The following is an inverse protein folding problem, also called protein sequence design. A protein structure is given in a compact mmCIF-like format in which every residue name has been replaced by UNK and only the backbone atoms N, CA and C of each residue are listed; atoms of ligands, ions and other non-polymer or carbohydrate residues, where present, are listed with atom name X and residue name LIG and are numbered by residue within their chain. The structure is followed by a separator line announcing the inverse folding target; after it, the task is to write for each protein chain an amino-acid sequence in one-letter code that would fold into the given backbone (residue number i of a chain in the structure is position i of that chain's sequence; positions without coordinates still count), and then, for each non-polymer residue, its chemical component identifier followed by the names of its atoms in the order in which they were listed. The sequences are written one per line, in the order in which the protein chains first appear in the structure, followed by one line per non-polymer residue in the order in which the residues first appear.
data_IF_233184433041
#
_entry.id   IF_233184433041
#
_cell.length_a   1.000
_cell.length_b   1.000
_cell.length_c   1.000
_cell.angle_alpha   90.00
_cell.angle_beta   90.00
_cell.angle_gamma   90.00
#
_symmetry.space_group_name_H-M   'P 1'
#
loop_
_entity.id
_entity.type
_entity.pdbx_description
1 polymer ?
#
# COMPACT_ATOMS: atom_id res chain seq x y z
N UNK A 1 -3.48 -4.51 -20.74
CA UNK A 1 -3.92 -5.59 -19.56
C UNK A 1 -5.08 -5.37 -19.19
N UNK A 2 -5.50 -6.48 -18.65
CA UNK A 2 -7.03 -7.21 -18.50
C UNK A 2 -7.13 -6.05 -16.71
N UNK A 3 -8.33 -5.67 -16.79
CA UNK A 3 -9.05 -5.21 -15.47
C UNK A 3 -9.97 -6.44 -15.01
N UNK A 4 -9.52 -5.94 -13.84
CA UNK A 4 -9.86 -7.17 -12.89
C UNK A 4 -11.60 -7.13 -12.64
N UNK A 5 -12.33 -8.11 -12.58
CA UNK A 5 -13.49 -7.62 -12.44
C UNK A 5 -13.76 -7.34 -10.15
N UNK A 6 -15.03 -6.69 -10.63
CA UNK A 6 -15.14 -6.81 -8.65
C UNK A 6 -15.77 -7.96 -8.26
N UNK A 7 -15.89 -8.87 -8.88
CA UNK A 7 -15.78 -10.67 -8.35
C UNK A 7 -14.34 -10.71 -7.70
N UNK A 8 -13.45 -10.70 -8.82
CA UNK A 8 -12.32 -11.05 -8.65
C UNK A 8 -11.46 -10.54 -7.80
N UNK A 9 -11.56 -9.03 -7.54
CA UNK A 9 -11.36 -8.69 -6.43
C UNK A 9 -11.85 -9.34 -5.28
N UNK A 10 -13.12 -9.19 -5.04
CA UNK A 10 -13.63 -10.14 -3.75
C UNK A 10 -13.25 -11.31 -3.35
N UNK A 11 -12.72 -11.81 -4.88
CA UNK A 11 -12.20 -13.23 -4.13
C UNK A 11 -10.86 -12.78 -3.63
N UNK A 12 -10.24 -11.95 -4.15
CA UNK A 12 -8.53 -12.16 -3.75
C UNK A 12 -8.85 -11.57 -2.13
N UNK A 13 -9.78 -10.58 -2.16
CA UNK A 13 -10.16 -10.41 -0.17
C UNK A 13 -10.26 -11.04 0.23
N UNK A 14 -10.90 -12.14 -0.43
CA UNK A 14 -11.64 -13.02 0.57
C UNK A 14 -10.50 -14.27 0.99
N UNK A 15 -9.96 -14.40 0.09
CA UNK A 15 -8.58 -15.17 0.85
C UNK A 15 -7.20 -14.70 1.22
N UNK A 16 -7.18 -13.54 1.90
CA UNK A 16 -6.53 -12.47 2.75
C UNK A 16 -6.40 -12.74 4.22
N UNK A 17 -5.91 -13.09 5.13
CA UNK A 17 -5.98 -13.07 6.37
C UNK A 17 -6.18 -11.83 7.63
N UNK A 18 -7.28 -10.87 7.14
CA UNK A 18 -6.84 -10.01 8.09
C UNK A 18 -7.05 -9.58 9.49
N UNK A 19 -6.26 -9.23 10.38
CA UNK A 19 -6.08 -8.77 11.71
C UNK A 19 -7.59 -9.20 12.05
N UNK A 20 -7.93 -8.61 13.68
CA UNK A 20 -9.09 -8.88 14.38
C UNK A 20 -9.91 -7.66 14.37
N UNK A 21 -9.38 -6.51 12.98
CA UNK A 21 -9.95 -5.22 13.05
C UNK A 21 -10.23 -5.24 11.87
N UNK A 22 -10.18 -6.36 10.74
CA UNK A 22 -10.25 -6.42 9.66
C UNK A 22 -9.20 -5.45 8.25
N UNK A 23 -7.90 -5.52 9.19
CA UNK A 23 -7.12 -5.02 8.13
C UNK A 23 -5.78 -5.97 7.79
N UNK A 24 -5.39 -5.76 6.63
CA UNK A 24 -4.17 -6.43 6.70
C UNK A 24 -3.09 -5.57 6.00
N UNK A 25 -1.49 -5.38 6.50
CA UNK A 25 -0.75 -4.45 6.36
C UNK A 25 -0.20 -4.93 4.80
N UNK A 26 0.13 -3.70 4.36
CA UNK A 26 0.69 -3.15 2.74
C UNK A 26 2.15 -2.55 3.15
N UNK A 27 3.18 -3.47 2.23
CA UNK A 27 4.18 -3.00 2.17
C UNK A 27 4.62 -2.45 1.02
N UNK A 28 4.66 -1.26 0.33
CA UNK A 28 4.65 -0.67 -0.48
C UNK A 28 6.16 0.12 -1.18
N UNK A 29 6.56 -0.64 -1.97
CA UNK A 29 7.91 -0.87 -3.01
C UNK A 29 7.74 0.66 -4.27
N UNK A 30 8.87 1.07 -4.72
CA UNK A 30 9.26 1.41 -6.03
C UNK A 30 9.67 0.73 -6.58
N UNK A 31 8.45 0.84 -7.70
CA UNK A 31 8.22 -0.12 -9.04
C UNK A 31 9.62 -0.42 -10.01
N UNK A 32 10.52 1.08 -9.97
CA UNK A 32 11.68 0.76 -10.41
C UNK A 32 12.88 0.89 -9.98
N UNK A 33 13.51 0.56 -8.37
CA UNK A 33 14.00 0.66 -8.21
C UNK A 33 13.64 -0.67 -7.13
N UNK A 34 12.63 -1.08 -6.60
CA UNK A 34 12.29 -2.15 -5.35
C UNK A 34 12.68 -1.76 -3.98
N UNK A 35 12.78 -0.24 -3.87
CA UNK A 35 12.89 0.23 -2.43
C UNK A 35 12.07 0.60 -1.50
N UNK A 36 12.41 0.18 -0.77
CA UNK A 36 10.80 0.15 0.32
C UNK A 36 10.53 1.57 0.92
N UNK A 37 9.26 2.16 0.48
CA UNK A 37 8.93 3.59 0.65
C UNK A 37 7.93 3.94 1.99
N UNK A 38 7.54 2.64 1.90
CA UNK A 38 6.25 3.14 3.58
C UNK A 38 5.88 1.60 3.57
N UNK A 39 5.26 1.50 4.91
CA UNK A 39 4.13 0.81 5.13
C UNK A 39 2.88 1.33 5.80
N UNK A 40 1.53 0.42 5.34
CA UNK A 40 0.54 1.15 5.71
C UNK A 40 -0.42 -0.09 5.74
N UNK A 41 -1.89 0.17 6.49
CA UNK A 41 -2.80 -1.12 6.39
C UNK A 41 -3.81 -0.49 4.82
N UNK A 42 -4.50 -1.84 4.97
CA UNK A 42 -6.22 -1.85 4.21
C UNK A 42 -6.89 -2.44 4.73
N UNK A 43 -8.12 -1.87 5.00
CA UNK A 43 -9.11 -2.26 4.86
C UNK A 43 -9.48 -2.97 3.90
N UNK A 44 -11.20 -3.72 3.81
CA UNK A 44 -11.50 -4.20 1.92
C UNK A 44 -11.81 -3.25 1.28
N UNK A 45 -12.62 -2.33 1.45
CA UNK A 45 -12.54 -0.85 1.04
C UNK A 45 -11.65 -0.52 0.18
N UNK A 46 -10.42 -0.03 1.17
CA UNK A 46 -9.18 0.43 0.19
C UNK A 46 -8.35 -0.24 -0.67
N UNK A 47 -8.06 -1.87 0.09
CA UNK A 47 -8.12 -2.60 -1.06
C UNK A 47 -8.79 -2.55 -2.43
N UNK A 48 -9.91 -2.72 -1.76
CA UNK A 48 -11.32 -2.43 -3.74
C UNK A 48 -10.73 -1.66 -4.01
N UNK A 49 -10.59 -0.05 -3.54
CA UNK A 49 -10.41 1.03 -4.25
C UNK A 49 -8.95 1.59 -4.95
N UNK A 50 -7.99 0.66 -4.47
CA UNK A 50 -6.50 0.48 -4.91
C UNK A 50 -6.92 -0.21 -6.34
N UNK A 51 -7.13 -1.24 -6.22
CA UNK A 51 -7.17 -2.45 -7.40
C UNK A 51 -8.10 -1.32 -8.67
N UNK A 52 -9.40 -0.99 -8.00
CA UNK A 52 -10.18 0.10 -9.41
C UNK A 52 -9.77 0.77 -9.58
N UNK A 53 -8.69 2.00 -8.77
CA UNK A 53 -8.62 3.17 -9.09
C UNK A 53 -6.73 2.99 -9.69
N UNK A 54 -6.29 2.34 -9.55
CA UNK A 54 -5.20 2.52 -9.24
C UNK A 54 -4.24 2.96 -8.86
N UNK A 55 -4.76 3.64 -8.03
CA UNK A 55 -4.24 4.91 -6.98
C UNK A 55 -4.10 4.28 -5.57
N UNK A 56 -2.88 4.24 -4.71
CA UNK A 56 -2.94 3.51 -4.00
C UNK A 56 -3.75 4.12 -2.62
N UNK A 57 -4.47 3.19 -2.02
CA UNK A 57 -5.65 4.15 -1.04
C UNK A 57 -5.55 2.77 0.05
N UNK A 58 -5.49 3.43 1.13
CA UNK A 58 -4.87 3.10 2.50
C UNK A 58 -5.94 3.24 3.51
N UNK A 59 -5.70 2.53 4.94
CA UNK A 59 -6.88 2.60 5.82
C UNK A 59 -5.87 3.31 6.87
N UNK A 60 -6.56 4.55 7.41
CA UNK A 60 -5.97 5.44 8.83
C UNK A 60 -6.45 4.67 10.19
N UNK A 61 -5.81 3.90 10.47
CA UNK A 61 -5.84 3.10 11.79
C UNK A 61 -6.27 4.72 13.01
N UNK A 62 -5.56 5.40 12.66
CA UNK A 62 -5.73 6.75 13.87
C UNK A 62 -7.03 7.48 12.96
N UNK A 63 -7.08 7.62 11.95
CA UNK A 63 -8.62 8.39 12.03
C UNK A 63 -9.75 7.41 11.23
N UNK A 64 -9.72 6.19 11.69
CA UNK A 64 -10.67 5.18 11.27
C UNK A 64 -11.27 5.41 9.74
N UNK A 65 -10.47 5.82 8.97
CA UNK A 65 -10.79 6.26 7.23
C UNK A 65 -10.22 5.94 6.32
N UNK A 66 -10.60 5.92 5.12
CA UNK A 66 -9.89 5.69 4.34
C UNK A 66 -9.12 7.01 3.73
N UNK A 67 -7.80 6.66 3.20
CA UNK A 67 -6.93 7.79 2.67
C UNK A 67 -6.39 7.19 1.31
N UNK A 68 -7.19 8.45 0.24
CA UNK A 68 -5.87 8.18 -0.88
C UNK A 68 -4.46 8.75 -0.89
N UNK A 69 -3.13 8.15 -1.17
CA UNK A 69 -1.79 8.25 -0.94
C UNK A 69 -1.82 10.09 -1.82
N UNK A 70 -1.72 10.94 -1.35
CA UNK A 70 -1.10 11.95 -2.53
C UNK A 70 -2.69 12.87 -2.74
N UNK A 71 -3.57 12.67 -1.77
CA UNK A 71 -4.62 13.26 -2.59
C UNK A 71 -4.56 14.52 -1.96
N UNK A 72 -3.82 15.23 -1.07
CA UNK A 72 -3.56 16.36 -0.63
C UNK A 72 -2.73 16.93 -0.84
N UNK A 73 -1.64 15.99 -0.61
CA UNK A 73 -0.02 16.68 -0.87
C UNK A 73 0.71 16.66 -2.14
N UNK A 74 -0.57 15.72 -2.79
CA UNK A 74 0.29 15.18 -4.52
C UNK A 74 1.56 14.69 -5.04
N UNK A 75 1.69 14.04 -3.38
CA UNK A 75 2.63 13.04 -3.61
C UNK A 75 2.10 11.50 -3.87
N UNK A 76 1.64 11.16 -4.68
CA UNK A 76 0.52 10.22 -4.99
C UNK A 76 1.32 8.94 -5.59
N UNK A 77 0.81 8.03 -5.24
CA UNK A 77 1.77 6.33 -6.06
C UNK A 77 0.07 5.81 -6.85
N UNK A 78 1.04 6.08 -8.40
CA UNK A 78 0.53 4.65 -8.97
C UNK A 78 0.78 3.31 -9.18
N UNK A 79 0.05 2.51 -8.98
CA UNK A 79 0.10 1.04 -9.10
C UNK A 79 0.49 0.58 -10.13
N UNK A 80 1.48 -0.66 -9.88
CA UNK A 80 1.87 -0.90 -11.35
C UNK A 80 1.80 -2.46 -11.14
N UNK A 81 1.75 -2.98 -10.27
CA UNK A 81 1.61 -4.63 -9.09
C UNK A 81 1.17 -4.15 -8.21
N UNK A 82 0.60 -5.75 -7.93
CA UNK A 82 -0.20 -6.24 -6.39
C UNK A 82 0.32 -7.32 -6.45
N UNK A 83 0.52 -7.90 -5.32
CA UNK A 83 1.24 -9.32 -4.72
C UNK A 83 0.48 -9.59 -3.20
N UNK A 84 -0.03 -10.87 -3.10
CA UNK A 84 -0.18 -10.90 -1.87
C UNK A 84 1.12 -12.27 -1.11
N UNK A 85 1.25 -12.09 -0.24
CA UNK A 85 2.46 -12.86 0.11
C UNK A 85 1.97 -14.51 0.61
N UNK A 86 2.49 -15.47 0.79
CA UNK A 86 2.64 -16.63 1.08
C UNK A 86 1.65 -17.02 1.96
N UNK A 87 1.57 -16.67 2.96
CA UNK A 87 0.84 -16.73 3.80
C UNK A 87 -0.60 -16.31 3.61
N UNK A 88 -0.70 -14.97 3.09
CA UNK A 88 -2.30 -14.69 2.73
C UNK A 88 -2.57 -13.95 3.75
N UNK A 89 -1.46 -12.81 4.54
CA UNK A 89 -1.84 -12.30 5.65
C UNK A 89 -1.01 -10.61 5.12
N UNK A 90 -0.41 -10.95 3.97
CA UNK A 90 0.28 -8.94 3.93
C UNK A 90 0.08 -8.81 2.21
N UNK A 91 0.10 -7.39 2.04
CA UNK A 91 -0.27 -7.35 0.48
C UNK A 91 1.03 -6.45 0.32
N UNK A 92 2.08 -6.69 -1.11
CA UNK A 92 3.03 -6.07 -1.57
C UNK A 92 2.36 -4.93 -2.93
N UNK A 93 2.65 -3.82 -2.84
CA UNK A 93 2.60 -2.84 -3.74
C UNK A 93 3.67 -2.21 -4.28
N UNK A 94 3.73 -2.36 -5.61
CA UNK A 94 4.33 -1.93 -6.67
C UNK A 94 4.08 -0.63 -7.01
N UNK A 95 4.78 0.95 -6.83
CA UNK A 95 4.24 1.96 -7.33
C UNK A 95 5.46 2.23 -7.92
N UNK A 96 4.38 3.68 -8.72
CA UNK A 96 5.29 4.69 -9.33
C UNK A 96 5.39 5.71 -8.15
N UNK A 97 6.06 6.52 -7.59
CA UNK A 97 5.90 7.05 -6.65
C UNK A 97 6.41 8.60 -7.03
N UNK A 98 4.67 9.70 -7.21
CA UNK A 98 5.27 11.16 -7.78
C UNK A 98 5.34 11.74 -6.04
N UNK A 99 6.89 12.54 -6.13
CA UNK A 99 7.01 12.94 -5.13
C UNK A 99 7.85 11.95 -4.02
N UNK A 100 7.62 12.48 -2.53
CA UNK A 100 8.70 11.44 -2.21
C UNK A 100 7.20 10.87 -0.93
N UNK A 101 7.74 9.67 -0.83
CA UNK A 101 6.58 9.06 -0.09
C UNK A 101 6.35 9.51 1.32
N UNK A 102 7.18 9.79 2.61
CA UNK A 102 6.97 10.22 3.75
C UNK A 102 6.49 11.62 3.64
N UNK A 103 5.98 12.01 4.82
CA UNK A 103 5.43 13.31 5.22
C UNK A 103 6.33 14.57 5.43
N UNK A 104 7.51 13.85 5.83
CA UNK A 104 8.62 14.62 6.30
C UNK A 104 9.29 15.46 5.65
N UNK A 105 9.09 14.62 4.20
CA UNK A 105 9.47 14.94 2.77
C UNK A 105 11.10 14.25 2.69
N UNK A 106 10.94 13.03 3.05
CA UNK A 106 12.05 12.13 2.47
C UNK A 106 11.57 11.32 1.58
N UNK A 107 12.09 10.64 0.43
CA UNK A 107 11.68 9.98 -0.63
C UNK A 107 10.67 8.44 -0.09
N UNK A 108 11.59 7.87 1.64
CA UNK A 108 11.08 6.95 2.11
C UNK A 108 10.91 7.11 3.74
N UNK A 109 9.67 6.11 3.79
CA UNK A 109 9.49 6.56 5.52
C UNK A 109 10.86 6.02 6.24
N UNK A 110 11.24 4.89 6.06
CA UNK A 110 12.56 4.26 6.40
C UNK A 110 13.91 5.13 6.58
N UNK A 111 14.08 6.22 5.79
CA UNK A 111 14.95 7.18 6.31
C UNK A 111 15.21 8.00 7.86
N UNK A 112 14.11 6.77 8.66
CA UNK A 112 13.51 7.86 9.82
C UNK A 112 15.01 7.15 10.57
N UNK A 113 14.74 6.19 11.93
CA UNK A 113 15.95 5.88 12.32
C UNK A 113 16.56 4.52 11.92
N UNK A 114 18.29 4.75 12.19
CA UNK A 114 19.40 3.92 11.86
C UNK A 114 19.34 3.54 13.43
N UNK A 115 18.95 1.60 13.50
CA UNK A 115 19.19 1.02 14.86
C UNK A 115 20.64 0.64 14.77
N UNK A 116 21.30 -0.22 13.94
CA UNK A 116 22.41 -0.97 13.74
C UNK A 116 23.18 -1.11 11.99
N UNK A 117 23.75 -0.93 11.89
CA UNK A 117 24.61 -1.49 10.75
C UNK A 117 25.78 -2.02 10.91
N UNK A 118 26.62 -3.12 9.89
CA UNK A 118 27.56 -3.67 10.11
C UNK A 118 28.83 -2.37 9.29
N UNK A 119 28.17 -1.41 9.20
CA UNK A 119 29.29 -0.87 8.22
C UNK A 119 29.20 0.41 9.01
#
# INVERSE_FOLDING_TARGET
MTQLTSAAIGEYWASLKPNDKGLVPVVTTDASTNEVLMMAWMNEEAFTKTLETKSATYFSRSRNKLWVKGQDSGNTQKVVEIRIDCDADTVLLKVEQKGVACHTGDKTCFDGVLVWSEK
#
